data_IF_583393543885
#
_entry.id   IF_583393543885
#
_cell.length_a   1.000
_cell.length_b   1.000
_cell.length_c   1.000
_cell.angle_alpha   90.00
_cell.angle_beta   90.00
_cell.angle_gamma   90.00
#
_symmetry.space_group_name_H-M   'P 1'
#
loop_
_entity.id
_entity.type
_entity.pdbx_description
1 polymer ?
#
# COMPACT_ATOMS: atom_id res chain seq x y z
N UNK A 1 -9.32 4.50 -8.21
CA UNK A 1 -10.53 4.10 -9.07
C UNK A 1 -10.75 2.82 -9.21
N UNK A 2 -10.39 2.34 -10.71
CA UNK A 2 -10.71 1.28 -10.58
C UNK A 2 -10.99 0.03 -10.21
N UNK A 3 -9.36 -0.27 -9.18
CA UNK A 3 -9.65 -1.35 -7.97
C UNK A 3 -10.78 -1.24 -7.04
N UNK A 4 -10.93 0.20 -7.03
CA UNK A 4 -12.05 -0.02 -5.57
C UNK A 4 -13.69 -0.24 -5.90
N UNK A 5 -13.08 0.30 -7.16
CA UNK A 5 -14.71 -0.21 -7.69
C UNK A 5 -15.03 -1.79 -8.13
N UNK A 6 -13.90 -2.21 -8.46
CA UNK A 6 -13.89 -3.47 -8.86
C UNK A 6 -13.87 -4.21 -7.76
N UNK A 7 -12.87 -4.03 -6.26
CA UNK A 7 -13.19 -4.58 -4.91
C UNK A 7 -14.87 -4.76 -4.28
N UNK A 8 -15.55 -3.48 -4.58
CA UNK A 8 -16.94 -3.36 -4.14
C UNK A 8 -17.61 -4.52 -5.08
N UNK A 9 -17.79 -4.30 -6.07
CA UNK A 9 -18.18 -5.24 -6.81
C UNK A 9 -18.23 -6.64 -6.45
N UNK A 10 -17.05 -7.12 -6.37
CA UNK A 10 -16.70 -8.69 -5.99
C UNK A 10 -16.79 -8.47 -4.64
N UNK A 11 -17.06 -7.72 -4.04
CA UNK A 11 -17.49 -8.20 -2.54
C UNK A 11 -18.71 -8.59 -2.69
N UNK A 12 -20.19 -7.37 -3.22
CA UNK A 12 -21.00 -7.65 -3.18
C UNK A 12 -21.61 -9.28 -3.49
N UNK A 13 -20.55 -9.24 -4.78
CA UNK A 13 -20.99 -10.37 -5.33
C UNK A 13 -20.25 -11.69 -4.98
N UNK A 14 -19.84 -11.86 -4.14
CA UNK A 14 -19.85 -12.94 -3.23
C UNK A 14 -20.44 -13.06 -1.85
N UNK A 15 -21.19 -12.24 -2.00
CA UNK A 15 -22.46 -12.50 -0.59
C UNK A 15 -23.64 -13.51 -1.27
N UNK A 16 -23.48 -13.23 -2.19
CA UNK A 16 -24.37 -14.47 -3.12
C UNK A 16 -24.30 -16.09 -2.72
N UNK A 17 -22.97 -16.07 -3.04
CA UNK A 17 -22.48 -17.20 -2.77
C UNK A 17 -22.44 -18.09 -1.20
N UNK A 18 -22.01 -16.37 -0.29
CA UNK A 18 -21.55 -16.61 0.90
C UNK A 18 -22.68 -17.09 1.91
N UNK A 19 -24.25 -16.62 1.13
CA UNK A 19 -25.51 -17.13 1.50
C UNK A 19 -25.75 -15.90 2.94
N UNK A 20 -25.46 -14.67 3.00
CA UNK A 20 -25.31 -14.01 4.07
C UNK A 20 -26.57 -12.87 3.68
N UNK A 21 -27.00 -12.74 4.79
CA UNK A 21 -28.70 -11.69 4.34
C UNK A 21 -27.74 -10.12 4.34
N UNK A 22 -28.63 -9.72 3.52
CA UNK A 22 -28.30 -8.43 3.20
C UNK A 22 -28.17 -7.54 4.32
N UNK A 23 -27.33 -6.75 5.00
CA UNK A 23 -27.52 -5.78 6.15
C UNK A 23 -28.45 -5.11 6.36
N UNK A 24 -29.39 -5.24 7.72
CA UNK A 24 -30.58 -4.63 7.41
C UNK A 24 -29.75 -3.08 7.93
N UNK A 25 -30.90 -2.02 7.09
CA UNK A 25 -30.36 -0.47 6.81
C UNK A 25 -30.31 -0.12 8.51
N UNK A 26 -29.66 -0.33 9.22
CA UNK A 26 -29.30 0.50 10.63
C UNK A 26 -28.55 1.63 10.55
N UNK A 27 -28.95 2.54 11.57
CA UNK A 27 -28.15 3.67 11.46
C UNK A 27 -26.59 3.56 11.51
N UNK A 28 -26.25 2.39 12.49
CA UNK A 28 -24.84 2.12 12.98
C UNK A 28 -24.21 1.56 11.46
N UNK A 29 -24.91 0.34 10.48
CA UNK A 29 -24.27 0.53 9.59
C UNK A 29 -24.18 0.97 8.61
N UNK A 30 -24.95 2.14 8.18
CA UNK A 30 -25.29 3.75 7.73
C UNK A 30 -24.21 4.51 8.45
N UNK A 31 -23.85 4.84 9.65
CA UNK A 31 -22.44 5.44 9.88
C UNK A 31 -21.13 4.63 9.85
N UNK A 32 -21.20 3.36 9.70
CA UNK A 32 -20.04 2.77 9.86
C UNK A 32 -19.76 2.88 7.97
N UNK A 33 -20.29 2.34 7.41
CA UNK A 33 -20.42 2.59 5.33
C UNK A 33 -19.42 4.09 5.06
N UNK A 34 -20.29 5.33 5.80
CA UNK A 34 -19.90 6.20 5.70
C UNK A 34 -19.07 6.93 6.08
N UNK A 35 -18.30 6.51 7.30
CA UNK A 35 -16.86 6.60 7.97
C UNK A 35 -16.15 5.95 6.97
N UNK A 36 -16.35 4.59 6.42
CA UNK A 36 -15.48 4.29 5.68
C UNK A 36 -14.90 4.41 4.31
N UNK A 37 -16.35 4.99 3.98
CA UNK A 37 -16.15 5.25 2.67
C UNK A 37 -15.42 7.14 2.58
N UNK A 38 -16.02 7.83 3.80
CA UNK A 38 -14.96 8.93 3.92
C UNK A 38 -13.43 8.49 3.52
N UNK A 39 -13.33 7.89 4.69
CA UNK A 39 -11.66 7.42 4.72
C UNK A 39 -10.85 7.23 3.39
N UNK A 40 -11.85 6.46 2.88
CA UNK A 40 -11.62 5.38 1.97
C UNK A 40 -10.90 6.66 0.74
N UNK A 41 -12.07 7.81 0.44
CA UNK A 41 -12.08 8.78 -0.72
C UNK A 41 -10.95 9.41 0.08
N UNK A 42 -10.59 9.56 1.21
CA UNK A 42 -9.34 10.37 1.58
C UNK A 42 -8.17 9.83 1.75
N UNK A 43 -8.07 8.89 1.74
CA UNK A 43 -6.73 7.69 1.62
C UNK A 43 -6.65 8.28 -0.21
N UNK A 44 -7.43 7.63 -1.00
CA UNK A 44 -7.22 7.98 -2.63
C UNK A 44 -6.79 9.32 -2.92
N UNK A 45 -7.51 10.05 -2.46
CA UNK A 45 -7.24 11.80 -2.35
C UNK A 45 -5.60 12.11 -2.32
N UNK A 46 -5.27 11.33 -1.38
CA UNK A 46 -3.62 11.44 -0.53
C UNK A 46 -2.77 10.74 -2.07
N UNK A 47 -3.18 9.33 -1.97
CA UNK A 47 -2.57 8.49 -2.71
C UNK A 47 -2.58 9.28 -3.93
N UNK A 48 -3.50 9.64 -4.89
CA UNK A 48 -3.38 10.51 -6.16
C UNK A 48 -2.79 11.77 -6.29
N UNK A 49 -2.48 12.52 -5.32
CA UNK A 49 -1.92 13.69 -4.40
C UNK A 49 -0.23 13.36 -4.33
N UNK A 50 -0.06 12.11 -3.97
CA UNK A 50 1.21 11.60 -3.74
C UNK A 50 1.52 11.33 -5.16
N UNK A 51 1.04 10.55 -5.83
CA UNK A 51 1.55 10.15 -6.85
C UNK A 51 1.61 11.14 -7.91
N UNK A 52 1.56 12.46 -7.84
CA UNK A 52 1.25 13.35 -9.11
C UNK A 52 3.08 14.16 -8.36
N UNK A 53 2.93 14.35 -7.12
CA UNK A 53 4.15 15.10 -6.55
C UNK A 53 5.06 14.74 -5.48
N UNK A 54 5.09 13.18 -5.79
CA UNK A 54 6.21 13.13 -5.38
C UNK A 54 6.97 11.44 -6.73
N UNK A 55 7.97 11.82 -6.41
CA UNK A 55 8.89 10.64 -7.86
C UNK A 55 8.57 9.78 -7.56
N UNK A 56 8.32 8.29 -7.90
CA UNK A 56 8.97 6.82 -7.72
C UNK A 56 9.77 6.51 -6.56
N UNK A 57 10.99 7.11 -6.85
CA UNK A 57 12.17 6.58 -5.91
C UNK A 57 11.77 7.10 -4.38
N UNK A 58 11.25 8.65 -4.28
CA UNK A 58 10.99 8.78 -2.72
C UNK A 58 9.74 7.41 -2.29
N UNK A 59 8.81 7.63 -3.10
CA UNK A 59 8.34 6.37 -2.68
C UNK A 59 8.44 5.46 -2.04
N UNK A 60 9.49 4.47 -2.63
CA UNK A 60 10.28 3.37 -2.73
C UNK A 60 11.21 3.84 -1.35
N UNK A 61 12.10 4.93 -0.81
CA UNK A 61 12.28 5.14 0.00
C UNK A 61 11.49 5.42 1.40
N UNK A 62 10.68 5.51 1.89
CA UNK A 62 9.40 5.68 2.43
C UNK A 62 9.07 4.10 2.48
N UNK A 63 8.72 3.14 1.73
CA UNK A 63 8.31 1.46 1.37
C UNK A 63 9.69 1.24 2.28
N UNK A 64 11.30 1.17 1.94
CA UNK A 64 12.37 1.26 2.43
C UNK A 64 12.13 1.17 3.66
N UNK A 65 12.12 1.75 4.51
CA UNK A 65 11.22 2.96 5.58
C UNK A 65 10.86 1.58 6.97
N UNK A 66 9.69 0.61 6.09
CA UNK A 66 9.09 -0.14 6.71
C UNK A 66 9.78 -1.40 7.11
N UNK A 67 10.57 -2.19 6.54
CA UNK A 67 11.20 -3.42 7.65
C UNK A 67 12.33 -2.56 8.87
N UNK A 68 13.04 -1.53 8.61
CA UNK A 68 13.79 -0.92 9.40
C UNK A 68 12.68 -0.73 10.88
N UNK A 69 12.23 -0.05 10.53
CA UNK A 69 10.54 0.57 11.83
C UNK A 69 10.25 -0.90 12.19
N UNK A 70 9.89 -1.63 11.52
CA UNK A 70 9.84 -3.03 12.18
C UNK A 70 10.36 -4.05 12.41
N UNK A 71 11.54 -4.13 12.20
CA UNK A 71 13.06 -4.71 12.92
C UNK A 71 13.47 -4.18 14.23
N UNK A 72 13.02 -2.94 14.22
CA UNK A 72 13.41 -1.67 15.54
C UNK A 72 12.84 -1.97 16.59
N UNK A 73 10.99 -2.17 16.55
CA UNK A 73 9.81 -1.84 17.26
C UNK A 73 9.56 -3.31 17.64
N UNK A 74 10.17 -4.43 16.15
CA UNK A 74 10.18 -5.87 16.59
C UNK A 74 11.03 -6.45 17.65
N UNK A 75 12.21 -5.86 17.49
CA UNK A 75 13.19 -6.04 18.85
C UNK A 75 12.88 -5.61 20.05
N UNK A 76 12.75 -4.19 20.01
CA UNK A 76 11.95 -3.77 21.09
C UNK A 76 11.02 -4.52 21.99
N UNK A 77 9.82 -4.86 21.12
CA UNK A 77 9.00 -5.83 21.55
C UNK A 77 9.40 -7.72 22.38
N UNK A 78 10.87 -7.51 22.34
CA UNK A 78 11.09 -9.15 22.82
C UNK A 78 10.69 -9.81 22.20
N UNK A 79 10.35 -9.82 20.87
CA UNK A 79 10.54 -11.23 19.71
C UNK A 79 11.61 -11.34 19.61
N UNK A 80 11.84 -12.76 19.89
CA UNK A 80 12.87 -13.82 19.25
C UNK A 80 13.17 -13.97 17.94
N UNK A 81 13.79 -13.39 16.94
CA UNK A 81 13.47 -13.20 15.77
C UNK A 81 14.16 -13.77 14.97
N UNK A 82 13.31 -14.85 14.76
CA UNK A 82 13.73 -16.21 13.77
C UNK A 82 15.29 -15.93 13.20
N UNK A 83 15.99 -17.00 12.68
CA UNK A 83 16.95 -16.59 11.75
C UNK A 83 16.35 -15.99 10.40
N UNK A 84 15.05 -16.47 9.96
CA UNK A 84 14.24 -16.28 8.94
C UNK A 84 13.75 -14.54 8.40
N UNK A 85 13.49 -14.42 9.85
CA UNK A 85 13.21 -12.92 9.95
C UNK A 85 14.07 -12.04 9.66
N UNK A 86 15.26 -12.41 10.11
CA UNK A 86 16.84 -11.58 9.83
C UNK A 86 16.95 -11.36 8.71
N UNK A 87 17.05 -13.06 7.51
CA UNK A 87 17.12 -13.04 6.73
C UNK A 87 16.07 -12.77 5.52
N UNK A 88 14.88 -12.51 5.80
CA UNK A 88 13.95 -11.81 4.78
C UNK A 88 14.13 -10.02 5.55
N UNK A 89 14.25 -9.21 6.69
CA UNK A 89 14.73 -7.69 6.80
C UNK A 89 16.13 -7.60 5.95
N UNK A 90 17.48 -8.59 6.19
CA UNK A 90 18.64 -8.37 4.95
C UNK A 90 18.24 -8.14 4.02
N UNK A 91 17.26 -9.21 3.17
CA UNK A 91 16.75 -9.14 1.26
C UNK A 91 16.07 -8.09 1.27
N UNK A 92 15.21 -7.28 2.07
CA UNK A 92 14.41 -6.42 1.80
C UNK A 92 15.43 -5.32 2.01
N UNK A 93 16.33 -4.84 2.46
CA UNK A 93 17.55 -4.35 3.06
C UNK A 93 18.45 -3.88 1.57
N UNK A 94 18.84 -5.18 0.69
CA UNK A 94 19.24 -5.48 0.16
C UNK A 94 18.33 -4.80 -1.39
N UNK A 95 17.03 -5.44 -1.52
CA UNK A 95 16.40 -4.98 -2.47
C UNK A 95 16.20 -3.60 -2.70
N UNK A 96 16.57 -2.86 -1.62
CA UNK A 96 16.33 -1.03 -1.79
C UNK A 96 17.78 -0.80 -1.96
N UNK A 97 19.00 -1.73 -1.61
CA UNK A 97 20.22 -0.69 -1.85
C UNK A 97 20.25 -0.89 -3.66
N UNK A 98 19.59 -2.00 -4.39
CA UNK A 98 20.05 -2.39 -5.32
C UNK A 98 19.07 -1.39 -6.09
N UNK A 99 17.79 -1.41 -6.14
CA UNK A 99 16.65 -0.40 -6.70
C UNK A 99 17.02 1.13 -6.28
N UNK A 100 17.75 1.63 -5.63
CA UNK A 100 18.28 2.66 -5.85
C UNK A 100 19.40 2.88 -6.41
N UNK A 101 20.36 1.59 -6.71
CA UNK A 101 21.80 2.22 -7.72
C UNK A 101 21.29 1.95 -9.02
N UNK A 102 20.01 1.23 -9.69
CA UNK A 102 19.27 0.86 -10.84
C UNK A 102 18.76 2.68 -11.76
N UNK A 103 18.29 3.12 -10.46
CA UNK A 103 17.43 4.66 -10.40
C UNK A 103 18.40 5.84 -11.74
N UNK A 104 19.45 5.55 -11.81
CA UNK A 104 20.24 6.48 -12.67
C UNK A 104 20.56 6.55 -14.12
N UNK A 105 19.65 5.38 -14.47
CA UNK A 105 19.86 4.87 -15.92
C UNK A 105 19.07 5.06 -17.29
N UNK A 106 17.67 5.51 -16.90
CA UNK A 106 17.16 6.11 -17.88
C UNK A 106 16.13 7.14 -17.87
N UNK A 107 16.70 8.55 -18.37
CA UNK A 107 16.03 9.50 -18.76
C UNK A 107 17.07 9.85 -20.29
N UNK A 108 16.24 8.45 -21.27
CA UNK A 108 16.16 8.95 -22.39
C UNK A 108 15.38 9.84 -23.31
N UNK A 109 16.32 11.11 -22.65
CA UNK A 109 15.32 12.39 -24.20
C UNK A 109 15.18 12.33 -25.21
N UNK A 110 13.99 12.09 -25.47
CA UNK A 110 13.38 12.22 -26.66
C UNK A 110 14.13 12.90 -27.65
N UNK A 111 14.18 12.71 -28.67
CA UNK A 111 14.93 13.87 -29.98
C UNK A 111 14.35 14.92 -30.05
N UNK A 112 14.83 15.95 -30.10
CA UNK A 112 13.94 16.91 -30.75
C UNK A 112 13.09 16.51 -31.96
N UNK A 113 11.90 17.72 -32.43
CA UNK A 113 11.37 17.79 -33.53
C UNK A 113 11.54 18.60 -34.30
N UNK A 114 12.36 18.81 -35.14
CA UNK A 114 13.26 19.53 -36.34
C UNK A 114 11.79 19.91 -36.95
#
# INVERSE_FOLDING_TARGET
>A
MVQLTVTALLAFASMAPAGEAVPTLTIRVLLSACGLGAMTALIQFVMNWAQRTVSPTRATLIYAGEPVWAGVFGRIAGERLPPAALLGGLLVVAAVIVSELDFGRRRRTPPPAG
#
